data_IF_432325483719
#
_entry.id   IF_432325483719
#
_cell.length_a   1.000
_cell.length_b   1.000
_cell.length_c   1.000
_cell.angle_alpha   90.00
_cell.angle_beta   90.00
_cell.angle_gamma   90.00
#
_symmetry.space_group_name_H-M   'P 1'
#
loop_
_entity.id
_entity.type
_entity.pdbx_description
1 polymer ?
#
# COMPACT_ATOMS: atom_id res chain seq x y z
N UNK A 1 7.81 8.13 -4.44
CA UNK A 1 6.95 7.57 -3.73
C UNK A 1 7.09 7.46 -2.21
N UNK A 2 6.37 8.19 -1.31
CA UNK A 2 6.67 8.31 0.36
C UNK A 2 5.71 7.26 1.09
N UNK A 3 4.86 7.11 0.56
CA UNK A 3 4.01 5.62 0.83
C UNK A 3 4.01 4.67 -0.20
N UNK A 4 3.42 3.46 0.27
CA UNK A 4 3.02 2.37 -0.36
C UNK A 4 1.80 1.61 0.09
N UNK A 5 0.70 1.58 -0.36
CA UNK A 5 -0.27 0.79 0.44
C UNK A 5 -0.52 -0.99 -0.32
N UNK A 6 -0.23 -1.81 0.13
CA UNK A 6 -0.96 -3.10 -0.01
C UNK A 6 -2.26 -3.42 0.36
N UNK A 7 -3.22 -3.38 -0.87
CA UNK A 7 -4.60 -3.61 -0.44
C UNK A 7 -5.05 -5.03 -0.26
N UNK A 8 -4.38 -5.85 -0.68
CA UNK A 8 -4.07 -7.30 0.25
C UNK A 8 -2.84 -7.71 0.19
N UNK A 9 -2.83 -8.68 1.54
CA UNK A 9 -1.36 -8.97 1.92
C UNK A 9 -0.56 -9.61 0.60
N UNK A 10 0.71 -9.59 0.94
CA UNK A 10 1.46 -9.99 0.22
C UNK A 10 1.70 -11.86 0.71
N UNK A 11 2.17 -12.30 -0.54
CA UNK A 11 2.19 -13.90 -0.42
C UNK A 11 3.21 -14.44 0.45
N UNK A 12 4.31 -13.64 0.49
CA UNK A 12 5.65 -13.80 0.93
C UNK A 12 5.95 -12.47 1.24
N UNK A 13 7.64 -12.92 2.01
CA UNK A 13 8.49 -11.81 2.64
C UNK A 13 9.55 -10.79 1.17
N UNK A 14 9.52 -11.84 0.06
CA UNK A 14 10.28 -11.27 -0.83
C UNK A 14 9.45 -10.70 -1.85
N UNK A 15 7.81 -10.89 -1.70
CA UNK A 15 6.81 -9.97 -2.89
C UNK A 15 6.84 -8.75 -1.58
N UNK A 16 6.80 -8.94 -0.31
CA UNK A 16 6.61 -7.51 0.45
C UNK A 16 8.07 -6.83 0.13
N UNK A 17 8.90 -6.89 0.54
CA UNK A 17 10.34 -6.15 0.02
C UNK A 17 10.68 -5.97 -1.16
N UNK A 18 10.03 -6.67 -2.35
CA UNK A 18 9.84 -5.94 -4.20
C UNK A 18 8.81 -5.03 -3.66
N UNK A 19 7.53 -4.80 -3.16
CA UNK A 19 6.62 -4.12 -3.16
C UNK A 19 6.92 -2.78 -2.60
N UNK A 20 7.20 -3.04 -1.49
CA UNK A 20 8.08 -2.25 -0.48
C UNK A 20 9.45 -0.99 -1.25
N UNK A 21 9.95 -1.66 -1.51
CA UNK A 21 11.03 -0.98 -2.38
C UNK A 21 10.84 0.00 -3.50
N UNK A 22 9.75 0.40 -3.59
CA UNK A 22 8.99 1.41 -4.37
C UNK A 22 8.96 2.61 -3.16
N UNK A 23 9.20 2.88 -2.28
CA UNK A 23 9.39 4.39 -1.53
C UNK A 23 10.85 4.28 -1.40
N UNK A 24 10.96 4.96 -0.11
CA UNK A 24 12.04 5.81 0.56
C UNK A 24 13.58 5.66 -0.27
N UNK A 25 13.45 6.20 -1.73
CA UNK A 25 14.49 6.51 -2.50
C UNK A 25 15.32 7.55 -2.08
N UNK A 26 16.79 7.40 -2.69
CA UNK A 26 17.82 8.83 -2.33
C UNK A 26 18.45 8.92 -0.83
N UNK A 27 18.08 8.01 0.08
CA UNK A 27 18.30 8.12 1.35
C UNK A 27 17.20 8.77 2.58
N UNK A 28 15.83 9.29 1.32
CA UNK A 28 14.59 9.25 2.15
C UNK A 28 14.17 8.42 2.73
N UNK A 29 13.26 8.40 3.85
CA UNK A 29 12.05 7.95 4.41
C UNK A 29 11.29 7.31 3.37
N UNK A 30 10.41 6.82 3.70
CA UNK A 30 9.25 6.05 3.11
C UNK A 30 8.22 4.78 3.82
N UNK A 31 7.22 5.47 3.55
CA UNK A 31 6.15 3.97 4.55
C UNK A 31 5.75 2.97 3.57
N UNK A 32 5.15 1.82 3.83
CA UNK A 32 4.27 0.77 3.93
C UNK A 32 3.22 0.28 4.50
N UNK A 33 1.78 0.34 4.07
CA UNK A 33 1.03 -0.06 4.92
C UNK A 33 0.62 -1.31 4.14
N UNK A 34 -0.03 -2.18 4.95
CA UNK A 34 -0.65 -3.81 4.21
C UNK A 34 -1.58 -3.46 5.12
N UNK A 35 -2.93 -3.70 4.62
CA UNK A 35 -4.20 -3.60 5.30
C UNK A 35 -4.57 -5.41 5.66
N UNK A 36 -5.00 -5.52 6.40
CA UNK A 36 -4.87 -7.41 6.95
C UNK A 36 -6.44 -7.33 7.79
N UNK A 37 -7.00 -8.29 7.07
CA UNK A 37 -8.48 -8.41 7.86
C UNK A 37 -8.15 -9.58 9.47
N UNK A 38 -8.98 -9.50 10.20
CA UNK A 38 -8.61 -10.26 11.27
C UNK A 38 -7.92 -11.40 11.71
N UNK A 39 -8.66 -12.56 10.12
CA UNK A 39 -8.43 -13.68 10.55
C UNK A 39 -6.92 -13.86 9.67
N UNK A 40 -6.13 -12.86 8.69
CA UNK A 40 -5.18 -13.15 8.26
C UNK A 40 -3.74 -12.51 9.26
N UNK A 41 -3.72 -11.48 10.37
CA UNK A 41 -2.92 -10.85 11.03
C UNK A 41 -2.26 -12.09 11.63
N UNK A 42 -2.33 -13.19 11.94
CA UNK A 42 -1.36 -14.12 12.76
C UNK A 42 -0.09 -14.42 11.20
N UNK A 43 -0.24 -14.77 9.89
CA UNK A 43 -0.11 -15.17 9.22
C UNK A 43 0.64 -13.79 8.61
N UNK A 44 0.27 -12.35 8.62
CA UNK A 44 1.27 -11.52 8.50
C UNK A 44 2.51 -11.16 9.66
N UNK A 45 2.03 -11.09 10.96
CA UNK A 45 3.35 -11.35 11.27
C UNK A 45 4.14 -12.17 11.32
N UNK A 46 3.75 -13.54 11.11
CA UNK A 46 4.87 -13.95 10.46
C UNK A 46 5.85 -13.85 9.86
N UNK A 47 5.16 -13.39 8.38
CA UNK A 47 5.66 -12.89 7.18
C UNK A 47 6.62 -11.77 7.81
N UNK A 48 6.24 -10.70 8.24
CA UNK A 48 7.02 -9.48 8.83
C UNK A 48 8.22 -9.85 9.45
N UNK A 49 8.13 -11.10 10.37
CA UNK A 49 9.22 -11.36 11.63
C UNK A 49 10.33 -11.89 10.24
N UNK A 50 10.10 -12.85 9.14
CA UNK A 50 10.92 -13.63 8.09
C UNK A 50 11.64 -12.61 7.22
N UNK A 51 10.83 -11.44 7.06
CA UNK A 51 11.46 -10.13 6.63
C UNK A 51 12.50 -9.18 7.13
N UNK A 52 12.40 -9.84 8.78
CA UNK A 52 13.24 -9.29 9.76
C UNK A 52 12.77 -7.62 10.06
N UNK A 53 11.08 -7.50 9.65
CA UNK A 53 10.46 -6.28 10.17
C UNK A 53 9.76 -6.39 11.46
N UNK A 54 9.82 -5.14 12.54
CA UNK A 54 9.07 -5.04 13.90
C UNK A 54 8.05 -4.23 13.03
N UNK A 55 6.78 -4.47 12.71
CA UNK A 55 5.50 -3.27 12.25
C UNK A 55 4.87 -2.59 13.18
N UNK A 56 4.17 -1.41 13.16
CA UNK A 56 3.24 -1.11 13.95
C UNK A 56 1.96 -1.74 13.56
N UNK A 57 0.97 -2.18 14.84
CA UNK A 57 -0.11 -2.58 14.16
C UNK A 57 -1.26 -1.37 15.00
N UNK A 58 -2.48 -1.21 13.81
CA UNK A 58 -3.21 -0.44 14.51
C UNK A 58 -4.80 -0.86 14.30
N UNK A 59 -5.38 -1.38 14.78
CA UNK A 59 -6.69 -2.18 14.61
C UNK A 59 -7.76 -0.47 14.05
N UNK A 60 -8.17 -0.23 12.99
CA UNK A 60 -9.23 0.59 12.25
C UNK A 60 -10.13 0.09 11.52
N UNK A 61 -11.49 1.41 11.38
CA UNK A 61 -12.35 0.49 11.08
C UNK A 61 -12.11 2.07 9.30
N UNK A 62 -13.15 1.33 8.99
CA UNK A 62 -13.05 2.57 7.47
C UNK A 62 -13.96 3.62 8.23
N UNK A 63 -13.09 4.94 7.23
CA UNK A 63 -13.80 6.12 7.91
C UNK A 63 -12.67 6.80 9.20
N UNK A 64 -12.83 5.70 9.99
CA UNK A 64 -11.72 6.32 10.90
C UNK A 64 -10.41 6.96 11.02
N UNK A 65 -10.44 8.41 11.28
CA UNK A 65 -9.58 9.19 11.37
C UNK A 65 -7.90 8.70 11.31
N UNK A 66 -7.56 7.69 12.36
CA UNK A 66 -6.01 6.59 12.43
C UNK A 66 -5.96 6.59 11.04
N UNK A 67 -6.99 5.63 10.15
CA UNK A 67 -6.63 5.24 8.62
C UNK A 67 -6.23 6.34 7.78
N UNK A 68 -6.70 7.50 7.70
CA UNK A 68 -6.68 8.65 7.21
C UNK A 68 -5.44 9.02 7.45
N UNK A 69 -5.11 9.32 8.42
CA UNK A 69 -3.88 9.89 9.03
C UNK A 69 -2.57 8.96 8.80
N UNK A 70 -2.60 7.87 8.94
CA UNK A 70 -1.63 6.59 8.19
C UNK A 70 -1.01 6.68 6.45
N UNK A 71 -2.25 6.93 6.08
CA UNK A 71 -2.14 6.81 4.66
C UNK A 71 -2.74 7.66 3.82
N UNK A 72 -2.98 9.37 4.39
CA UNK A 72 -2.77 10.42 3.67
C UNK A 72 -4.48 10.07 2.83
N UNK A 73 -5.21 9.37 3.33
CA UNK A 73 -6.39 8.77 2.33
C UNK A 73 -7.32 10.33 2.80
N UNK A 74 -7.83 10.44 1.39
CA UNK A 74 -8.98 11.52 1.73
C UNK A 74 -10.01 11.22 0.96
N UNK A 75 -11.35 11.48 0.90
CA UNK A 75 -12.79 11.66 0.45
C UNK A 75 -12.31 11.43 -1.23
N UNK A 76 -13.17 10.74 -2.21
CA UNK A 76 -12.87 11.06 -3.24
C UNK A 76 -13.95 11.69 -3.98
N UNK A 77 -13.87 12.47 -4.86
CA UNK A 77 -14.64 13.95 -5.46
C UNK A 77 -15.90 12.83 -5.91
N UNK A 78 -16.16 11.90 -6.27
CA UNK A 78 -17.10 11.41 -7.18
C UNK A 78 -17.33 11.53 -8.01
N UNK A 79 -16.21 12.64 -8.86
CA UNK A 79 -16.41 12.83 -10.39
C UNK A 79 -15.86 11.93 -11.08
N UNK A 80 -16.46 10.98 -12.03
CA UNK A 80 -15.72 9.85 -12.80
C UNK A 80 -14.44 10.59 -13.37
N UNK A 81 -13.42 9.89 -13.87
CA UNK A 81 -12.05 10.42 -14.36
C UNK A 81 -12.56 9.89 -15.91
N UNK A 82 -12.58 11.31 -17.03
CA UNK A 82 -12.93 10.61 -18.24
C UNK A 82 -11.54 10.50 -18.88
N UNK A 83 -10.75 8.97 -19.28
CA UNK A 83 -9.77 8.27 -19.22
C UNK A 83 -10.28 9.04 -21.18
N UNK A 84 -9.45 9.55 -21.93
CA UNK A 84 -8.76 9.83 -23.45
C UNK A 84 -7.92 9.27 -23.67
N UNK A 85 -9.09 8.17 -24.43
CA UNK A 85 -8.20 7.05 -25.32
C UNK A 85 -6.87 7.14 -25.96
N UNK A 86 -5.48 7.01 -25.94
CA UNK A 86 -4.13 7.69 -26.62
C UNK A 86 -5.11 7.27 -28.18
N UNK A 87 -4.35 8.67 -28.82
CA UNK A 87 -4.46 8.85 -29.86
C UNK A 87 -3.99 7.01 -30.75
N UNK A 88 -4.87 6.81 -31.83
CA UNK A 88 -4.11 5.69 -32.77
C UNK A 88 -3.13 6.20 -33.42
N UNK A 89 -1.93 6.05 -33.47
CA UNK A 89 -0.62 5.85 -34.11
C UNK A 89 -1.29 5.00 -35.39
N UNK A 90 -1.24 6.47 -36.58
CA UNK A 90 -1.02 5.97 -38.27
C UNK A 90 -0.32 4.63 -38.15
N UNK A 91 -0.17 3.71 -38.43
CA UNK A 91 0.43 2.54 -39.44
C UNK A 91 0.32 3.00 -40.56
N UNK A 92 1.72 3.81 -41.03
CA UNK A 92 1.95 4.01 -42.29
C UNK A 92 2.32 2.30 -43.21
#
# INVERSE_FOLDING_TARGET
>A
LDLVVNVDPPTDHKDYLHRGGRTARAGESGSVVTLVLPNQRREMTRLMADAGITPQIAQVRSGEAELSRITGAQAPSGVPVVVTAPPKERSG
#
